data_IF_129558849394
#
_entry.id   IF_129558849394
#
_cell.length_a   1.000
_cell.length_b   1.000
_cell.length_c   1.000
_cell.angle_alpha   90.00
_cell.angle_beta   90.00
_cell.angle_gamma   90.00
#
_symmetry.space_group_name_H-M   'P 1'
#
loop_
_entity.id
_entity.type
_entity.pdbx_description
1 polymer ?
#
# COMPACT_ATOMS: atom_id res chain seq x y z
N UNK A 1 -26.70 80.13 -14.66
CA UNK A 1 -26.83 78.46 -15.09
C UNK A 1 -25.78 78.16 -15.64
N UNK A 2 -24.90 77.08 -14.37
CA UNK A 2 -23.51 77.12 -14.46
C UNK A 2 -22.86 76.03 -13.29
N UNK A 3 -23.79 75.22 -12.84
CA UNK A 3 -23.79 74.17 -11.40
C UNK A 3 -23.91 72.87 -12.62
N UNK A 4 -24.12 72.60 -13.34
CA UNK A 4 -24.42 70.99 -14.26
C UNK A 4 -23.65 70.78 -14.66
N UNK A 5 -21.90 70.83 -14.90
CA UNK A 5 -20.52 70.22 -15.98
C UNK A 5 -19.85 69.99 -14.47
N UNK A 6 -19.96 69.65 -13.23
CA UNK A 6 -19.15 69.09 -12.31
C UNK A 6 -19.83 67.26 -11.84
N UNK A 7 -21.27 67.70 -12.22
CA UNK A 7 -21.69 66.08 -10.99
C UNK A 7 -21.91 65.39 -12.77
N UNK A 8 -21.89 65.51 -14.17
CA UNK A 8 -21.94 64.63 -15.18
C UNK A 8 -20.47 64.04 -15.11
N UNK A 9 -19.24 64.26 -14.72
CA UNK A 9 -17.66 63.76 -14.52
C UNK A 9 -17.91 62.83 -13.68
N UNK A 10 -18.86 63.22 -12.04
CA UNK A 10 -18.48 62.61 -11.19
C UNK A 10 -19.46 60.95 -11.48
N UNK A 11 -20.32 60.88 -11.98
CA UNK A 11 -21.49 60.22 -12.51
C UNK A 11 -20.34 59.08 -13.39
N UNK A 12 -19.77 59.48 -14.36
CA UNK A 12 -19.20 59.31 -15.49
C UNK A 12 -18.06 58.44 -14.99
N UNK A 13 -17.41 58.88 -13.54
CA UNK A 13 -16.05 58.57 -12.82
C UNK A 13 -16.78 57.33 -12.19
N UNK A 14 -17.96 57.42 -11.32
CA UNK A 14 -18.47 56.21 -10.75
C UNK A 14 -19.00 55.22 -11.70
N UNK A 15 -19.63 55.13 -12.82
CA UNK A 15 -19.93 54.25 -13.70
C UNK A 15 -18.68 53.65 -13.79
N UNK A 16 -17.46 54.03 -14.47
CA UNK A 16 -16.36 53.91 -14.64
C UNK A 16 -15.65 52.90 -13.41
N UNK A 17 -16.15 53.37 -12.59
CA UNK A 17 -15.29 52.67 -11.05
C UNK A 17 -15.78 51.00 -10.85
N UNK A 18 -17.41 51.40 -11.05
CA UNK A 18 -18.13 50.01 -10.82
C UNK A 18 -18.06 49.31 -11.86
N UNK A 19 -18.02 49.58 -13.31
CA UNK A 19 -17.91 48.60 -14.47
C UNK A 19 -16.20 47.81 -14.25
N UNK A 20 -15.22 49.16 -13.94
CA UNK A 20 -13.93 48.39 -13.62
C UNK A 20 -13.87 47.27 -12.33
N UNK A 21 -14.66 47.55 -11.11
CA UNK A 21 -14.84 46.19 -9.88
C UNK A 21 -15.28 45.34 -10.63
N UNK A 22 -16.91 45.42 -11.64
CA UNK A 22 -17.24 44.18 -11.90
C UNK A 22 -16.45 43.66 -12.98
N UNK A 23 -15.38 43.80 -13.89
CA UNK A 23 -14.62 43.76 -14.91
C UNK A 23 -13.44 42.96 -13.99
N UNK A 24 -12.74 43.21 -12.92
CA UNK A 24 -12.00 42.54 -12.36
C UNK A 24 -12.63 41.60 -11.54
N UNK A 25 -13.78 41.68 -11.13
CA UNK A 25 -14.31 40.22 -10.15
C UNK A 25 -14.43 39.30 -11.69
N UNK A 26 -14.87 39.72 -12.52
CA UNK A 26 -15.52 38.97 -13.88
C UNK A 26 -14.07 38.63 -14.33
N UNK A 27 -13.20 38.99 -14.42
CA UNK A 27 -11.26 38.27 -14.55
C UNK A 27 -10.96 37.55 -13.54
N UNK A 28 -11.59 37.16 -12.15
CA UNK A 28 -10.77 36.79 -10.93
C UNK A 28 -11.45 35.21 -11.58
N UNK A 29 -13.33 35.69 -11.33
CA UNK A 29 -13.63 34.58 -11.63
C UNK A 29 -12.98 33.51 -12.33
N UNK A 30 -13.19 33.99 -14.11
CA UNK A 30 -12.74 33.30 -15.19
C UNK A 30 -11.30 32.92 -14.79
N UNK A 31 -10.86 33.08 -14.16
CA UNK A 31 -9.28 32.45 -13.59
C UNK A 31 -9.18 31.26 -12.91
N UNK A 32 -9.78 31.48 -11.89
CA UNK A 32 -10.31 30.66 -10.80
C UNK A 32 -11.06 29.20 -11.57
N UNK A 33 -11.92 29.33 -12.28
CA UNK A 33 -12.78 28.55 -13.11
C UNK A 33 -12.38 27.43 -14.28
N UNK A 34 -11.50 28.48 -14.78
CA UNK A 34 -10.00 28.25 -15.50
C UNK A 34 -9.12 27.13 -15.09
N UNK A 35 -8.44 27.45 -13.60
CA UNK A 35 -8.12 26.87 -12.80
C UNK A 35 -8.29 25.36 -12.44
N UNK A 36 -9.89 25.51 -11.82
CA UNK A 36 -10.68 24.29 -11.58
C UNK A 36 -10.66 23.45 -12.73
N UNK A 37 -10.64 23.78 -13.76
CA UNK A 37 -11.33 22.89 -14.88
C UNK A 37 -10.21 22.79 -15.22
N UNK A 38 -8.88 22.95 -15.51
CA UNK A 38 -7.51 22.57 -15.58
C UNK A 38 -6.98 21.55 -14.58
N UNK A 39 -7.50 21.78 -12.97
CA UNK A 39 -7.18 20.43 -12.30
C UNK A 39 -7.74 19.47 -12.61
N UNK A 40 -9.13 19.62 -12.61
CA UNK A 40 -10.27 18.47 -13.00
C UNK A 40 -9.93 17.55 -14.39
N UNK A 41 -9.27 18.39 -15.52
CA UNK A 41 -8.97 17.44 -16.32
C UNK A 41 -7.56 16.66 -15.99
N UNK A 42 -6.19 17.37 -15.58
CA UNK A 42 -5.13 17.04 -14.78
C UNK A 42 -5.23 15.59 -13.97
N UNK A 43 -6.45 15.92 -13.02
CA UNK A 43 -6.61 14.48 -12.69
C UNK A 43 -7.53 13.27 -12.62
N UNK A 44 -8.36 13.88 -13.81
CA UNK A 44 -8.91 12.29 -14.77
C UNK A 44 -7.75 11.84 -15.46
N UNK A 45 -6.57 12.68 -16.00
CA UNK A 45 -5.48 11.70 -17.41
C UNK A 45 -4.80 11.25 -16.32
N UNK A 46 -4.29 11.67 -14.96
CA UNK A 46 -3.16 11.31 -13.68
C UNK A 46 -4.24 9.94 -13.21
N UNK A 47 -5.39 10.04 -13.41
CA UNK A 47 -6.33 8.57 -12.85
C UNK A 47 -6.04 7.50 -13.95
N UNK A 48 -6.30 7.66 -15.13
CA UNK A 48 -6.00 6.99 -16.32
C UNK A 48 -4.69 6.40 -16.63
N UNK A 49 -3.91 7.69 -16.31
CA UNK A 49 -2.40 7.19 -16.19
C UNK A 49 -1.65 5.99 -15.43
N UNK A 50 -2.31 6.15 -13.86
CA UNK A 50 -2.42 5.32 -12.45
C UNK A 50 -2.96 4.02 -13.42
N UNK A 51 -4.00 4.30 -14.01
CA UNK A 51 -4.64 2.53 -14.45
C UNK A 51 -3.46 1.79 -15.60
N UNK A 52 -3.25 2.79 -16.37
CA UNK A 52 -2.11 2.15 -17.39
C UNK A 52 -1.09 1.75 -16.79
N UNK A 53 -0.34 2.51 -15.95
CA UNK A 53 0.59 1.80 -15.18
C UNK A 53 0.32 0.46 -14.30
N UNK A 54 -0.58 0.51 -13.70
CA UNK A 54 -1.43 -0.84 -13.18
C UNK A 54 -1.37 -1.95 -13.97
N UNK A 55 -1.97 -2.17 -15.42
CA UNK A 55 -2.20 -2.57 -16.78
C UNK A 55 -0.35 -3.22 -17.00
N UNK A 56 0.09 -2.18 -17.34
CA UNK A 56 1.54 -3.04 -17.47
C UNK A 56 2.21 -3.71 -16.09
N UNK A 57 2.17 -3.00 -15.15
CA UNK A 57 2.51 -4.16 -13.98
C UNK A 57 1.53 -5.54 -13.80
N UNK A 58 0.54 -5.75 -14.39
CA UNK A 58 -0.36 -6.40 -14.76
C UNK A 58 0.31 -7.58 -15.49
N UNK A 59 0.70 -6.55 -16.60
CA UNK A 59 1.64 -8.09 -17.99
C UNK A 59 2.87 -8.26 -17.73
N UNK A 60 3.39 -7.67 -16.92
CA UNK A 60 4.46 -8.76 -16.16
C UNK A 60 4.17 -9.37 -15.05
N UNK A 61 3.12 -9.45 -14.45
CA UNK A 61 2.85 -10.52 -13.09
C UNK A 61 2.40 -11.66 -13.87
N UNK A 62 1.84 -11.64 -15.15
CA UNK A 62 0.47 -12.44 -15.77
C UNK A 62 1.64 -13.58 -16.62
N UNK A 63 3.24 -12.42 -16.83
CA UNK A 63 3.91 -13.58 -17.83
C UNK A 63 4.47 -14.60 -17.25
N UNK A 64 4.67 -16.14 -17.75
CA UNK A 64 5.29 -17.52 -17.96
C UNK A 64 6.17 -16.99 -17.49
N UNK A 65 6.07 -16.92 -15.41
CA UNK A 65 6.86 -17.13 -14.85
C UNK A 65 6.64 -17.64 -13.21
N UNK A 66 7.80 -18.70 -12.89
CA UNK A 66 7.62 -19.53 -12.19
C UNK A 66 8.46 -18.82 -10.38
N UNK A 67 8.83 -18.16 -10.76
CA UNK A 67 9.99 -17.33 -9.38
C UNK A 67 10.18 -16.03 -9.71
N UNK A 68 9.82 -15.34 -8.45
CA UNK A 68 10.32 -14.00 -8.29
C UNK A 68 11.74 -13.96 -7.32
N UNK A 69 12.71 -12.86 -6.98
CA UNK A 69 13.53 -12.47 -6.39
C UNK A 69 13.60 -11.02 -7.05
N UNK A 70 14.53 -10.12 -6.04
CA UNK A 70 14.91 -9.07 -6.16
C UNK A 70 16.90 -9.26 -7.30
N UNK A 71 16.65 -8.41 -8.45
CA UNK A 71 17.80 -8.08 -8.55
C UNK A 71 18.32 -7.45 -8.51
N UNK A 72 19.95 -7.00 -8.55
CA UNK A 72 21.23 -6.03 -8.28
C UNK A 72 20.73 -4.67 -8.06
N UNK A 73 19.50 -4.02 -8.57
CA UNK A 73 19.12 -2.48 -8.45
C UNK A 73 17.68 -2.77 -7.73
N UNK A 74 17.37 -4.06 -6.83
CA UNK A 74 15.97 -4.31 -5.87
C UNK A 74 14.92 -4.06 -6.60
N UNK A 75 14.90 -4.06 -7.55
CA UNK A 75 13.42 -4.48 -8.70
C UNK A 75 13.06 -6.44 -8.43
N UNK A 76 11.81 -6.19 -8.55
CA UNK A 76 11.18 -7.61 -8.35
C UNK A 76 10.86 -7.83 -9.42
N UNK A 77 12.00 -8.89 -9.88
CA UNK A 77 12.46 -9.75 -11.34
C UNK A 77 11.46 -10.73 -11.45
N UNK A 78 10.72 -11.39 -12.63
CA UNK A 78 10.19 -12.84 -12.80
C UNK A 78 11.29 -13.36 -13.33
N UNK A 79 10.75 -14.70 -13.08
CA UNK A 79 12.06 -15.72 -14.18
C UNK A 79 11.23 -17.02 -14.25
N UNK A 80 11.27 -17.73 -15.58
CA UNK A 80 10.87 -18.73 -15.95
C UNK A 80 11.09 -19.82 -15.39
N UNK A 81 10.21 -20.99 -15.63
CA UNK A 81 10.92 -22.86 -15.38
C UNK A 81 12.34 -22.43 -15.24
N UNK A 82 12.74 -22.13 -16.14
CA UNK A 82 14.33 -22.83 -16.84
C UNK A 82 15.18 -21.40 -16.15
N UNK A 83 14.62 -20.87 -15.86
CA UNK A 83 15.48 -19.78 -14.35
C UNK A 83 15.91 -18.58 -15.75
N UNK A 84 15.41 -18.46 -16.64
CA UNK A 84 15.62 -17.18 -17.34
C UNK A 84 15.24 -15.51 -17.05
N UNK A 85 15.76 -14.90 -16.56
CA UNK A 85 14.95 -13.62 -16.27
C UNK A 85 14.11 -13.22 -17.39
N UNK A 86 13.11 -12.91 -17.28
CA UNK A 86 11.70 -12.38 -18.29
C UNK A 86 12.61 -10.57 -18.32
N UNK A 87 12.37 -9.97 -19.71
CA UNK A 87 12.28 -8.90 -19.49
C UNK A 87 11.20 -7.45 -18.61
N UNK A 88 11.85 -7.40 -18.22
CA UNK A 88 11.52 -6.03 -17.09
C UNK A 88 11.06 -4.92 -18.06
N UNK A 89 10.04 -4.61 -17.84
CA UNK A 89 9.28 -2.69 -18.43
C UNK A 89 10.21 -1.67 -17.76
N UNK A 90 10.20 -0.51 -18.37
CA UNK A 90 10.23 0.55 -17.65
C UNK A 90 9.12 0.99 -16.46
N UNK A 91 9.73 1.49 -15.58
CA UNK A 91 8.30 1.48 -14.42
C UNK A 91 8.88 2.69 -13.76
N UNK A 92 9.76 3.68 -14.07
CA UNK A 92 9.91 5.19 -13.51
C UNK A 92 9.73 5.82 -14.56
N UNK A 93 8.82 7.21 -14.55
CA UNK A 93 8.20 8.16 -15.47
C UNK A 93 8.66 8.21 -16.72
N UNK A 94 7.60 7.11 -17.02
CA UNK A 94 7.46 6.18 -18.37
C UNK A 94 6.66 7.55 -19.17
N UNK A 95 7.16 8.17 -20.40
CA UNK A 95 6.40 8.62 -21.48
C UNK A 95 5.03 8.30 -21.90
N UNK A 96 3.76 8.32 -21.73
CA UNK A 96 2.47 8.47 -21.92
C UNK A 96 1.77 9.32 -22.52
N UNK A 97 0.92 9.35 -23.56
CA UNK A 97 -0.08 10.01 -24.19
C UNK A 97 -0.58 11.14 -22.85
N UNK A 98 -0.39 12.39 -22.78
CA UNK A 98 -0.70 13.39 -21.59
C UNK A 98 0.29 13.71 -20.63
N UNK A 99 1.38 13.11 -20.60
CA UNK A 99 1.99 12.30 -18.94
C UNK A 99 2.59 11.31 -18.70
N UNK A 100 2.95 11.02 -17.93
CA UNK A 100 4.05 10.29 -17.22
C UNK A 100 3.16 9.26 -16.45
N UNK A 101 3.76 7.85 -15.98
CA UNK A 101 3.50 7.07 -15.05
C UNK A 101 4.56 6.10 -14.48
N UNK A 102 4.10 5.79 -13.34
CA UNK A 102 5.16 4.90 -12.44
C UNK A 102 4.81 4.05 -12.30
N UNK A 103 5.22 2.70 -11.51
CA UNK A 103 4.64 1.61 -10.79
C UNK A 103 6.09 0.92 -9.59
N UNK A 104 5.41 0.18 -9.17
CA UNK A 104 6.12 -0.70 -8.19
C UNK A 104 5.27 -2.14 -8.03
N UNK A 105 6.17 -2.70 -8.17
CA UNK A 105 5.40 -4.44 -7.73
C UNK A 105 6.06 -4.86 -6.79
N UNK A 106 5.45 -5.35 -5.36
CA UNK A 106 5.88 -6.13 -4.04
C UNK A 106 5.75 -7.44 -4.32
N UNK A 107 6.10 -8.38 -3.46
CA UNK A 107 5.73 -9.54 -3.15
C UNK A 107 5.45 -9.53 -1.84
N UNK A 108 3.78 -10.18 -1.92
CA UNK A 108 2.69 -10.58 -0.83
C UNK A 108 3.75 -10.95 0.14
N UNK A 109 4.01 -12.26 -0.31
CA UNK A 109 4.43 -13.56 0.38
C UNK A 109 5.99 -13.08 0.77
N UNK A 110 6.33 -11.79 1.05
CA UNK A 110 7.32 -11.82 1.39
C UNK A 110 7.25 -11.18 2.70
N UNK A 111 5.85 -11.05 3.15
CA UNK A 111 5.55 -10.32 4.70
C UNK A 111 4.57 -11.70 5.12
N UNK A 112 4.60 -11.20 6.39
CA UNK A 112 3.35 -12.29 7.40
C UNK A 112 2.01 -11.98 7.27
N UNK A 113 1.15 -12.91 6.94
CA UNK A 113 -0.24 -12.51 6.78
C UNK A 113 -0.60 -13.10 8.07
N UNK A 114 -1.08 -12.14 8.64
CA UNK A 114 -1.97 -11.92 10.06
C UNK A 114 -2.98 -12.50 10.27
N UNK A 115 -4.09 -13.10 8.98
CA UNK A 115 -4.75 -14.19 9.10
C UNK A 115 -4.77 -15.54 9.49
N UNK A 116 -3.20 -15.80 8.95
CA UNK A 116 -3.36 -17.18 8.93
C UNK A 116 -1.66 -17.47 10.04
N UNK A 117 -1.34 -16.61 10.33
CA UNK A 117 -0.17 -16.12 11.87
C UNK A 117 -0.50 -17.23 12.39
N UNK A 118 0.41 -17.79 13.42
CA UNK A 118 0.03 -18.54 15.06
C UNK A 118 0.91 -17.05 15.66
N UNK A 119 -0.13 -16.96 16.88
CA UNK A 119 0.34 -15.80 18.11
C UNK A 119 1.77 -15.70 18.03
N UNK A 120 2.61 -16.88 18.13
CA UNK A 120 4.14 -16.50 19.17
C UNK A 120 4.65 -15.88 17.60
N UNK A 121 3.98 -15.99 16.57
CA UNK A 121 4.34 -15.20 15.01
C UNK A 121 4.49 -14.11 15.02
N UNK A 122 3.07 -13.41 15.36
CA UNK A 122 2.76 -12.25 15.74
C UNK A 122 3.38 -10.84 16.79
N UNK A 123 3.77 -11.98 17.94
CA UNK A 123 4.76 -11.74 18.80
C UNK A 123 6.04 -11.43 18.46
N UNK A 124 6.94 -12.50 17.90
CA UNK A 124 8.14 -12.08 17.39
C UNK A 124 7.97 -11.09 16.05
N UNK A 125 6.90 -10.77 15.45
CA UNK A 125 7.25 -9.88 14.32
C UNK A 125 7.37 -8.28 15.06
N UNK A 126 6.17 -8.08 15.75
CA UNK A 126 6.22 -6.89 16.76
C UNK A 126 7.07 -6.84 17.51
N UNK A 127 8.57 -7.72 18.21
CA UNK A 127 9.47 -7.80 18.85
C UNK A 127 10.34 -7.35 17.81
N UNK A 128 10.80 -8.04 16.40
CA UNK A 128 11.54 -7.87 15.53
C UNK A 128 11.56 -6.81 14.61
N UNK A 129 10.53 -6.53 14.30
CA UNK A 129 10.40 -5.36 13.21
C UNK A 129 10.07 -4.02 13.60
N UNK A 130 8.92 -3.76 14.77
CA UNK A 130 8.74 -2.81 15.30
C UNK A 130 9.58 -2.39 16.59
N UNK A 131 10.32 -3.24 17.10
CA UNK A 131 11.12 -3.02 19.00
C UNK A 131 10.17 -3.14 19.92
N UNK A 132 8.78 -3.58 19.85
CA UNK A 132 7.41 -2.79 20.46
C UNK A 132 8.14 -3.94 22.01
N UNK A 133 7.63 -3.37 23.03
CA UNK A 133 8.13 -4.17 24.36
C UNK A 133 7.18 -4.62 24.78
N UNK A 134 7.16 -5.82 25.45
CA UNK A 134 6.23 -7.05 25.72
C UNK A 134 4.69 -6.29 26.19
N UNK A 135 4.76 -5.51 27.09
CA UNK A 135 3.62 -4.98 27.32
C UNK A 135 2.58 -4.68 26.33
N UNK A 136 3.09 -3.88 25.27
CA UNK A 136 2.40 -3.69 24.43
C UNK A 136 2.34 -4.36 23.11
N UNK A 137 2.63 -5.41 23.02
CA UNK A 137 2.61 -6.54 22.20
C UNK A 137 1.72 -7.40 22.40
N UNK A 138 1.44 -8.04 23.86
CA UNK A 138 0.57 -8.46 24.44
C UNK A 138 -1.01 -7.94 24.52
N UNK A 139 -1.10 -6.43 24.47
CA UNK A 139 -2.08 -5.52 24.02
C UNK A 139 -3.07 -6.04 22.70
N UNK A 140 -1.92 -5.79 21.46
CA UNK A 140 -2.22 -6.13 20.06
C UNK A 140 -2.27 -7.43 20.07
N UNK A 141 -1.30 -8.46 20.44
CA UNK A 141 -1.96 -9.82 20.15
C UNK A 141 -2.93 -10.22 20.46
N UNK A 142 -3.31 -9.88 21.80
CA UNK A 142 -4.47 -10.44 22.19
C UNK A 142 -5.83 -9.90 21.37
N UNK A 143 -5.47 -8.76 21.46
CA UNK A 143 -6.82 -7.61 20.64
C UNK A 143 -6.68 -8.20 19.21
N UNK A 144 -5.67 -8.25 18.40
CA UNK A 144 -5.69 -8.96 17.25
C UNK A 144 -6.73 -10.52 17.42
N UNK A 145 -6.49 -11.21 18.20
CA UNK A 145 -7.10 -12.33 17.97
C UNK A 145 -8.20 -12.19 18.89
N UNK A 146 -8.89 -10.80 19.38
CA UNK A 146 -10.58 -11.30 19.83
C UNK A 146 -11.09 -10.81 18.86
N UNK A 147 -10.42 -9.54 17.89
CA UNK A 147 -10.96 -8.84 16.30
C UNK A 147 -11.19 -10.13 15.19
N UNK A 148 -10.33 -11.55 15.62
CA UNK A 148 -10.84 -12.47 14.40
C UNK A 148 -11.48 -13.24 14.87
N UNK A 149 -11.74 -13.62 16.38
CA UNK A 149 -12.73 -14.90 16.42
C UNK A 149 -14.02 -14.49 16.81
N UNK A 150 -14.82 -15.48 16.49
CA UNK A 150 -16.47 -14.99 16.40
C UNK A 150 -17.44 -15.10 17.37
N UNK A 151 -16.43 -15.01 19.08
CA UNK A 151 -17.48 -14.70 20.09
C UNK A 151 -16.97 -13.16 20.54
N UNK A 152 -17.09 -12.85 21.52
CA UNK A 152 -17.46 -11.30 22.52
C UNK A 152 -16.42 -11.73 23.52
N UNK A 153 -15.76 -13.15 24.09
CA UNK A 153 -15.27 -12.81 25.39
C UNK A 153 -13.46 -12.47 25.15
N UNK A 154 -13.35 -11.54 25.52
CA UNK A 154 -12.12 -10.28 25.48
C UNK A 154 -10.90 -11.36 26.46
N UNK A 155 -9.55 -11.13 25.22
CA UNK A 155 -8.57 -11.95 25.98
C UNK A 155 -7.82 -11.39 27.47
N UNK A 156 -7.14 -11.52 28.18
CA UNK A 156 -6.19 -10.99 29.55
C UNK A 156 -6.49 -9.61 28.72
N UNK A 157 -5.86 -8.75 27.78
CA UNK A 157 -5.01 -8.04 27.48
C UNK A 157 -5.69 -7.51 26.19
N UNK A 158 -6.77 -8.36 25.91
CA UNK A 158 -7.51 -8.47 24.69
C UNK A 158 -8.41 -6.67 24.96
N UNK A 159 -9.38 -6.67 23.74
CA UNK A 159 -10.89 -6.13 23.62
C UNK A 159 -11.73 -6.47 22.60
N UNK A 160 -13.04 -6.77 23.17
CA UNK A 160 -13.39 -7.23 22.41
C UNK A 160 -14.82 -5.66 22.22
N UNK A 161 -16.53 -5.80 21.27
CA UNK A 161 -16.91 -4.75 21.44
C UNK A 161 -17.81 -4.37 22.18
N UNK A 162 -18.44 -5.17 23.19
CA UNK A 162 -18.90 -4.63 24.39
C UNK A 162 -18.56 -4.12 25.33
N UNK A 163 -16.79 -4.42 25.65
CA UNK A 163 -16.22 -3.94 26.67
C UNK A 163 -15.21 -3.32 26.49
N UNK A 164 -14.48 -2.85 25.26
CA UNK A 164 -14.10 -1.98 24.70
C UNK A 164 -14.35 -0.92 23.59
N UNK A 165 -14.35 -1.23 22.20
CA UNK A 165 -15.17 -0.93 20.86
C UNK A 165 -16.10 0.07 20.81
N UNK A 166 -17.29 -0.04 21.69
CA UNK A 166 -18.46 0.70 21.70
C UNK A 166 -18.50 1.73 22.86
N UNK A 167 -17.44 1.70 23.29
CA UNK A 167 -16.71 2.65 24.86
C UNK A 167 -16.37 3.82 24.25
N UNK A 168 -15.63 3.85 22.95
CA UNK A 168 -14.76 4.74 22.16
C UNK A 168 -15.68 5.95 21.71
N UNK A 169 -14.78 6.94 21.63
CA UNK A 169 -15.54 8.38 21.22
C UNK A 169 -16.41 8.27 19.73
N UNK A 170 -16.20 7.38 18.94
CA UNK A 170 -17.04 6.63 17.69
C UNK A 170 -16.76 5.63 17.97
N UNK A 171 -17.83 5.37 18.46
CA UNK A 171 -17.76 3.78 18.85
C UNK A 171 -17.89 2.84 17.46
N UNK A 172 -17.82 1.65 17.41
CA UNK A 172 -17.91 0.28 16.20
C UNK A 172 -17.59 -0.53 17.20
N UNK A 173 -18.11 -1.91 16.01
CA UNK A 173 -17.81 -3.46 16.74
C UNK A 173 -16.78 -4.09 16.28
N UNK A 174 -15.90 -5.34 16.93
CA UNK A 174 -14.80 -5.69 16.34
C UNK A 174 -15.79 -6.90 15.08
N UNK A 175 -14.61 -7.30 14.62
CA UNK A 175 -14.73 -7.69 12.96
C UNK A 175 -15.81 -9.02 13.49
N UNK A 176 -15.15 -9.97 14.46
CA UNK A 176 -15.25 -11.39 14.84
C UNK A 176 -14.93 -11.97 13.28
N UNK A 177 -14.06 -11.71 12.69
CA UNK A 177 -13.31 -12.39 10.94
C UNK A 177 -11.87 -12.04 10.91
N UNK A 178 -11.67 -12.51 10.09
CA UNK A 178 -10.76 -12.10 9.16
C UNK A 178 -10.21 -10.88 8.56
N UNK A 179 -9.46 -10.15 8.62
CA UNK A 179 -8.60 -9.12 8.12
C UNK A 179 -9.05 -8.95 6.54
N UNK A 180 -9.59 -8.31 6.36
CA UNK A 180 -10.26 -7.81 4.49
C UNK A 180 -9.07 -6.85 4.53
N UNK A 181 -8.79 -5.58 5.28
CA UNK A 181 -7.67 -4.74 4.77
C UNK A 181 -6.44 -4.36 5.71
N UNK A 182 -5.43 -4.72 5.46
CA UNK A 182 -4.52 -3.75 6.95
C UNK A 182 -4.96 -2.97 7.21
N UNK A 183 -5.37 -1.92 6.61
CA UNK A 183 -5.92 -0.27 7.15
C UNK A 183 -7.34 -1.02 8.79
N UNK A 184 -7.19 -1.97 8.73
CA UNK A 184 -8.15 -2.32 10.00
C UNK A 184 -7.44 -2.36 11.24
N UNK A 185 -6.05 -2.41 11.13
CA UNK A 185 -5.18 -2.39 12.41
C UNK A 185 -5.39 -1.43 12.96
N UNK A 186 -5.44 0.01 12.34
CA UNK A 186 -5.51 1.16 12.74
C UNK A 186 -6.63 1.20 13.62
N UNK A 187 -7.79 0.06 13.65
CA UNK A 187 -8.82 0.19 14.24
C UNK A 187 -8.53 -0.80 15.68
N UNK A 188 -7.37 -1.27 15.88
CA UNK A 188 -7.08 -2.53 16.73
C UNK A 188 -6.97 -1.70 18.08
N UNK A 189 -7.10 -2.30 19.16
CA UNK A 189 -6.43 -1.84 20.38
C UNK A 189 -5.15 -2.22 20.45
N UNK A 190 -4.06 -1.27 20.97
CA UNK A 190 -3.10 -0.97 21.08
C UNK A 190 -2.31 -0.18 19.90
N UNK A 191 -3.28 -0.36 19.16
CA UNK A 191 -2.55 0.00 17.42
C UNK A 191 -3.33 1.36 17.56
N UNK A 192 -4.32 1.57 17.33
CA UNK A 192 -5.42 2.65 17.57
C UNK A 192 -4.85 4.04 18.09
N UNK A 193 -4.29 3.69 19.47
CA UNK A 193 -3.48 4.78 20.05
C UNK A 193 -2.13 5.17 19.77
N UNK A 194 -1.93 4.55 18.95
CA UNK A 194 -0.32 5.25 18.52
C UNK A 194 -0.29 4.45 17.13
N UNK A 195 -0.88 5.33 16.40
CA UNK A 195 -1.02 5.45 14.89
C UNK A 195 0.93 4.83 14.00
N UNK A 196 2.25 5.39 15.27
CA UNK A 196 3.59 5.07 14.46
C UNK A 196 3.42 3.31 14.23
N UNK A 197 2.94 2.32 15.31
CA UNK A 197 3.08 1.62 15.21
C UNK A 197 2.42 1.26 13.23
N UNK A 198 1.54 1.53 13.19
CA UNK A 198 0.76 1.05 11.46
C UNK A 198 1.82 1.75 10.26
N UNK A 199 2.31 3.22 10.71
CA UNK A 199 2.89 3.82 9.59
C UNK A 199 4.31 3.45 9.70
N UNK A 200 5.14 3.45 11.06
CA UNK A 200 6.40 3.65 11.28
C UNK A 200 7.08 4.60 11.71
N UNK A 201 7.95 4.59 11.50
CA UNK A 201 9.40 5.82 11.92
C UNK A 201 10.48 5.99 10.93
N UNK A 202 11.16 6.67 11.10
CA UNK A 202 12.41 7.15 10.30
C UNK A 202 13.10 5.82 10.81
N UNK A 203 13.26 5.40 11.81
CA UNK A 203 14.55 4.14 12.33
C UNK A 203 13.22 2.73 12.37
N UNK A 204 12.26 2.44 12.48
CA UNK A 204 11.88 1.26 11.87
C UNK A 204 10.31 1.21 11.32
N UNK A 205 10.32 -0.22 10.69
CA UNK A 205 9.30 -0.23 9.83
C UNK A 205 7.99 -0.15 10.38
N UNK A 206 7.04 0.47 10.12
CA UNK A 206 5.28 -0.15 10.20
C UNK A 206 5.02 -1.17 9.97
N UNK A 207 3.57 -1.67 10.69
CA UNK A 207 2.84 -2.76 10.40
C UNK A 207 2.62 -2.84 9.01
N UNK A 208 2.57 -1.80 8.17
CA UNK A 208 2.10 -1.47 6.58
C UNK A 208 2.84 -2.29 6.29
N UNK A 209 4.13 -1.97 6.10
CA UNK A 209 5.31 -2.31 5.68
C UNK A 209 5.42 -3.94 5.39
N UNK A 210 5.24 -4.83 6.56
CA UNK A 210 6.23 -5.83 6.84
C UNK A 210 4.66 -6.90 6.95
N UNK A 211 3.59 -6.60 6.90
CA UNK A 211 2.01 -7.53 7.16
C UNK A 211 1.56 -7.62 5.64
N UNK A 212 0.73 -9.18 6.14
CA UNK A 212 -0.18 -9.26 4.58
C UNK A 212 -1.68 -9.67 5.00
N UNK A 213 -2.89 -9.71 5.27
CA UNK A 213 -3.92 -10.47 4.97
C UNK A 213 -4.85 -11.16 4.22
N UNK A 214 -3.76 -10.75 2.66
CA UNK A 214 -4.11 -11.16 1.30
C UNK A 214 -3.59 -12.58 0.96
N UNK A 215 -2.21 -12.80 1.48
CA UNK A 215 -1.76 -14.16 0.77
C UNK A 215 -2.45 -15.55 1.32
N UNK A 216 -2.48 -16.43 -0.11
CA UNK A 216 -3.11 -17.90 0.31
C UNK A 216 -2.90 -18.16 1.60
N UNK A 217 -1.31 -17.96 1.89
CA UNK A 217 -1.25 -18.98 3.01
C UNK A 217 -0.38 -18.78 3.80
N UNK A 218 0.49 -19.20 4.80
CA UNK A 218 1.54 -18.40 5.96
C UNK A 218 3.20 -18.65 5.49
N UNK A 219 3.25 -19.29 4.46
CA UNK A 219 4.51 -19.36 3.47
C UNK A 219 5.31 -17.98 3.04
N UNK A 220 6.34 -17.63 3.40
CA UNK A 220 6.87 -16.71 2.99
C UNK A 220 8.33 -16.81 2.16
N UNK A 221 8.13 -16.30 0.98
CA UNK A 221 9.14 -16.38 0.22
C UNK A 221 10.37 -16.17 -0.14
N UNK A 222 11.69 -16.53 0.28
CA UNK A 222 12.94 -16.45 0.75
C UNK A 222 13.42 -15.82 0.06
N UNK A 223 13.01 -16.23 -1.33
CA UNK A 223 13.98 -14.87 -2.41
C UNK A 223 13.69 -13.02 -2.35
N UNK A 224 12.60 -13.12 -1.37
CA UNK A 224 11.62 -11.26 -1.60
C UNK A 224 11.78 -11.38 0.11
N UNK A 225 11.75 -12.62 1.14
CA UNK A 225 11.93 -12.06 2.58
C UNK A 225 12.61 -11.08 3.13
N UNK A 226 11.95 -10.08 3.96
CA UNK A 226 12.67 -9.55 5.00
C UNK A 226 13.54 -10.11 5.68
N UNK A 227 14.50 -9.14 6.48
CA UNK A 227 15.86 -10.17 7.64
C UNK A 227 14.06 -10.36 9.00
N UNK A 228 13.45 -9.08 8.72
CA UNK A 228 12.47 -9.08 10.09
C UNK A 228 11.54 -10.65 9.55
N UNK A 229 10.82 -10.26 8.56
CA UNK A 229 9.90 -11.73 7.74
C UNK A 229 10.64 -12.93 8.81
N UNK A 230 11.91 -13.45 7.93
CA UNK A 230 12.21 -14.48 8.90
C UNK A 230 12.65 -14.11 10.15
N UNK A 231 12.70 -13.68 10.73
CA UNK A 231 12.50 -13.49 12.81
C UNK A 231 11.50 -14.09 12.81
N UNK A 232 10.63 -12.95 12.34
CA UNK A 232 8.73 -13.68 12.37
C UNK A 232 8.54 -15.37 12.45
N UNK A 233 9.23 -15.60 11.47
CA UNK A 233 9.30 -16.95 10.90
C UNK A 233 10.29 -18.03 12.07
N UNK A 234 10.71 -17.60 13.12
CA UNK A 234 11.78 -18.39 14.20
C UNK A 234 12.94 -18.53 13.70
N UNK A 235 13.22 -17.97 12.48
CA UNK A 235 15.19 -18.20 12.00
C UNK A 235 16.39 -17.85 13.14
N UNK A 236 17.07 -18.50 12.88
CA UNK A 236 18.52 -17.39 13.85
C UNK A 236 18.92 -16.77 12.57
N UNK A 237 19.80 -15.84 13.03
CA UNK A 237 20.61 -15.03 12.36
C UNK A 237 21.39 -15.46 11.96
N UNK A 238 22.15 -16.43 12.36
CA UNK A 238 23.20 -17.36 11.41
C UNK A 238 22.24 -18.45 9.66
N UNK A 239 20.99 -18.65 9.76
CA UNK A 239 20.13 -19.18 9.09
C UNK A 239 19.48 -17.76 7.99
N UNK A 240 19.45 -16.64 8.40
CA UNK A 240 19.35 -15.17 7.81
C UNK A 240 20.20 -15.13 7.19
N UNK A 241 21.68 -15.11 8.04
CA UNK A 241 23.04 -14.31 6.89
C UNK A 241 22.90 -15.45 5.86
N UNK A 242 22.92 -16.99 6.06
CA UNK A 242 23.17 -17.48 4.59
C UNK A 242 21.97 -17.62 3.58
N UNK A 243 20.69 -17.26 4.40
CA UNK A 243 19.44 -17.32 2.87
C UNK A 243 20.10 -15.63 1.98
N UNK A 244 20.68 -14.54 2.93
CA UNK A 244 20.73 -13.33 2.49
C UNK A 244 21.60 -13.54 1.35
N UNK A 245 23.05 -14.35 1.77
CA UNK A 245 24.43 -14.12 1.20
C UNK A 245 23.99 -14.98 -0.33
N UNK A 246 23.07 -15.85 0.26
CA UNK A 246 23.04 -17.08 -0.82
C UNK A 246 22.01 -16.56 -2.10
N UNK A 247 20.98 -15.41 -1.47
CA UNK A 247 20.19 -15.56 -2.67
C UNK A 247 20.64 -13.76 -3.23
N UNK A 248 21.61 -13.73 -2.83
CA UNK A 248 22.34 -12.08 -3.53
C UNK A 248 23.56 -12.87 -4.48
N UNK A 249 23.68 -14.18 -4.51
CA UNK A 249 24.10 -14.27 -5.89
C UNK A 249 23.56 -15.18 -6.67
N UNK A 250 22.20 -15.92 -6.31
CA UNK A 250 21.29 -16.45 -7.17
C UNK A 250 19.94 -16.42 -6.69
N UNK A 251 18.97 -16.67 -7.59
CA UNK A 251 17.76 -16.86 -6.44
C UNK A 251 17.67 -18.08 -6.04
N UNK A 252 16.97 -18.67 -4.93
CA UNK A 252 16.27 -19.77 -4.61
C UNK A 252 15.37 -20.73 -5.32
N UNK A 253 15.62 -21.62 -6.32
CA UNK A 253 15.09 -22.26 -7.29
C UNK A 253 14.11 -23.60 -6.54
N UNK A 254 14.85 -24.06 -5.31
CA UNK A 254 13.72 -25.46 -4.76
C UNK A 254 14.27 -24.90 -3.32
N UNK A 255 13.61 -24.85 -2.38
CA UNK A 255 12.98 -24.72 -1.09
C UNK A 255 14.70 -25.92 -0.51
N UNK A 256 15.46 -25.35 0.56
CA UNK A 256 16.96 -26.25 1.04
C UNK A 256 15.61 -27.09 2.00
N UNK A 257 16.04 -28.50 2.61
CA UNK A 257 15.36 -28.85 2.81
C UNK A 257 15.33 -28.91 4.85
N UNK A 258 16.17 -28.20 5.19
CA UNK A 258 16.58 -27.81 6.73
C UNK A 258 15.79 -26.58 6.70
N UNK A 259 14.81 -26.12 5.62
CA UNK A 259 13.92 -24.82 5.59
C UNK A 259 12.43 -25.54 5.55
N UNK A 260 12.47 -26.30 5.36
CA UNK A 260 10.99 -27.05 4.85
C UNK A 260 9.96 -26.84 5.67
N UNK A 261 10.01 -27.23 7.24
CA UNK A 261 9.84 -27.32 7.99
C UNK A 261 9.33 -25.48 8.81
N UNK A 262 10.21 -24.27 8.28
CA UNK A 262 10.06 -23.13 8.61
C UNK A 262 9.24 -22.31 8.27
N UNK A 263 8.32 -22.47 7.29
CA UNK A 263 7.24 -21.82 7.06
C UNK A 263 8.29 -20.78 5.25
N UNK A 264 8.88 -21.18 4.78
CA UNK A 264 9.51 -20.59 3.72
C UNK A 264 8.80 -21.37 2.66
N UNK A 265 8.94 -20.36 1.22
CA UNK A 265 8.92 -21.00 0.26
C UNK A 265 9.62 -20.09 -1.18
N UNK A 266 9.96 -20.71 -2.24
CA UNK A 266 10.27 -20.08 -3.26
C UNK A 266 9.47 -19.20 -4.37
N UNK A 267 8.55 -19.40 -4.25
CA UNK A 267 7.29 -19.06 -5.36
C UNK A 267 6.28 -18.24 -4.26
N UNK A 268 5.78 -17.06 -5.10
CA UNK A 268 4.81 -16.11 -4.80
C UNK A 268 3.62 -16.16 -5.84
N UNK A 269 2.50 -15.73 -5.39
CA UNK A 269 1.07 -15.66 -5.93
C UNK A 269 0.45 -14.03 -5.71
N UNK A 270 0.86 -13.84 -5.29
CA UNK A 270 0.72 -12.51 -4.84
C UNK A 270 1.30 -11.24 -4.58
N UNK A 271 0.64 -10.17 -5.26
CA UNK A 271 1.53 -8.90 -5.70
C UNK A 271 0.86 -7.99 -4.93
N UNK A 272 1.43 -6.43 -4.32
CA UNK A 272 1.10 -5.39 -4.40
C UNK A 272 1.91 -4.53 -5.31
N UNK A 273 0.53 -3.58 -6.33
CA UNK A 273 1.49 -3.08 -7.62
C UNK A 273 1.00 -1.29 -6.65
N UNK A 274 1.82 -0.59 -6.72
CA UNK A 274 1.37 0.68 -6.72
C UNK A 274 2.23 1.51 -7.77
N UNK A 275 0.70 2.20 -8.34
CA UNK A 275 0.69 2.85 -9.62
C UNK A 275 0.41 4.40 -9.28
N UNK A 276 1.27 5.02 -10.03
CA UNK A 276 1.55 6.90 -9.98
C UNK A 276 1.29 7.17 -11.24
N UNK A 277 0.02 8.52 -11.86
CA UNK A 277 -0.10 8.82 -12.67
C UNK A 277 0.14 10.56 -12.40
N UNK A 278 1.33 10.67 -13.51
CA UNK A 278 1.86 11.98 -13.35
C UNK A 278 1.83 12.99 -14.31
N UNK A 279 1.32 13.97 -13.82
CA UNK A 279 0.88 15.10 -14.87
C UNK A 279 1.46 16.69 -14.85
N UNK A 280 2.29 17.37 -15.53
CA UNK A 280 2.98 18.60 -15.30
C UNK A 280 4.32 18.31 -14.20
N UNK A 281 4.56 17.03 -14.09
CA UNK A 281 5.71 16.51 -13.05
C UNK A 281 5.13 16.51 -11.83
N UNK A 282 4.27 16.12 -11.64
CA UNK A 282 3.60 16.03 -10.28
C UNK A 282 2.56 14.63 -10.00
N UNK A 283 2.77 13.81 -9.45
CA UNK A 283 1.98 12.93 -8.73
C UNK A 283 0.62 13.13 -8.70
N UNK A 284 -0.22 13.41 -9.19
CA UNK A 284 -1.64 13.69 -9.48
C UNK A 284 -2.75 12.77 -8.97
N UNK A 285 -2.22 11.46 -9.15
CA UNK A 285 -3.03 10.19 -9.29
C UNK A 285 -2.08 8.68 -8.03
N UNK A 286 -2.49 8.05 -7.30
CA UNK A 286 -1.99 7.23 -6.99
C UNK A 286 -3.73 6.06 -7.23
N UNK A 287 -2.36 4.96 -6.96
CA UNK A 287 -3.33 3.43 -7.06
C UNK A 287 -2.55 2.28 -6.33
N UNK A 288 -3.13 1.62 -5.51
CA UNK A 288 -2.69 0.40 -4.53
C UNK A 288 -3.75 -0.68 -5.05
N UNK A 289 -2.79 -1.64 -5.48
CA UNK A 289 -3.92 -2.70 -5.75
C UNK A 289 -3.08 -4.04 -5.48
N UNK A 290 -3.99 -5.09 -4.59
CA UNK A 290 -3.02 -6.19 -4.30
C UNK A 290 -3.50 -7.35 -5.25
N UNK A 291 -3.10 -8.36 -5.64
CA UNK A 291 -3.17 -8.93 -6.88
C UNK A 291 -3.24 -10.47 -6.87
N UNK A 292 -3.64 -11.55 -7.14
CA UNK A 292 -3.61 -12.76 -7.08
C UNK A 292 -3.49 -13.46 -8.51
N UNK A 293 -2.08 -14.23 -8.59
CA UNK A 293 -1.99 -14.83 -10.03
C UNK A 293 -2.19 -16.53 -9.39
N UNK A 294 -3.59 -16.65 -10.46
CA UNK A 294 -4.16 -17.95 -10.13
C UNK A 294 -2.83 -18.98 -10.56
N UNK A 295 -2.56 -20.21 -9.85
CA UNK A 295 -1.64 -21.11 -10.15
C UNK A 295 -2.27 -22.16 -11.26
N UNK A 296 -2.46 -22.00 -12.74
CA UNK A 296 -3.26 -22.83 -13.65
C UNK A 296 -3.96 -22.18 -14.38
N UNK A 297 -4.54 -20.70 -14.39
CA UNK A 297 -5.28 -20.25 -15.28
C UNK A 297 -4.99 -19.81 -16.58
N UNK A 298 -5.78 -20.17 -18.15
CA UNK A 298 -5.54 -20.70 -19.10
C UNK A 298 -6.35 -19.87 -19.80
N UNK A 299 -6.66 -19.02 -20.13
CA UNK A 299 -5.29 -17.75 -20.42
C UNK A 299 -4.56 -17.53 -19.31
N UNK A 300 -3.73 -17.18 -18.57
CA UNK A 300 -3.33 -16.19 -18.16
C UNK A 300 -4.45 -14.87 -17.07
N UNK A 301 -4.64 -15.38 -16.15
CA UNK A 301 -5.86 -14.32 -15.36
C UNK A 301 -5.13 -13.99 -14.18
N UNK A 302 -5.54 -12.87 -13.49
CA UNK A 302 -5.27 -12.07 -12.38
C UNK A 302 -6.76 -11.76 -11.89
N UNK A 303 -6.68 -12.17 -10.32
CA UNK A 303 -7.59 -11.77 -9.54
C UNK A 303 -7.36 -10.60 -8.63
N UNK A 304 -8.20 -9.44 -8.87
CA UNK A 304 -7.64 -8.08 -8.28
C UNK A 304 -8.34 -8.71 -6.65
N UNK A 305 -7.75 -8.71 -5.55
CA UNK A 305 -8.19 -9.24 -3.92
C UNK A 305 -8.36 -8.03 -3.26
N UNK A 306 -7.61 -6.33 -3.77
CA UNK A 306 -7.74 -5.33 -3.07
C UNK A 306 -7.99 -4.36 -4.29
N UNK A 307 -8.63 -2.96 -4.05
CA UNK A 307 -8.36 -1.89 -5.00
C UNK A 307 -8.24 -1.02 -4.37
N UNK A 308 -7.42 0.49 -3.78
CA UNK A 308 -7.57 1.21 -3.27
C UNK A 308 -6.66 2.60 -4.28
N UNK A 309 -7.77 3.69 -4.71
CA UNK A 309 -7.15 4.77 -4.90
C UNK A 309 -7.07 6.07 -3.65
N UNK A 310 -6.38 6.21 -3.09
CA UNK A 310 -6.16 7.31 -2.10
C UNK A 310 -6.21 8.36 -2.99
N UNK A 311 -7.00 9.41 -2.68
CA UNK A 311 -7.17 11.01 -2.55
C UNK A 311 -5.55 11.63 -2.27
#
# INVERSE_FOLDING_TARGET
MRTERGFALIVVLLVMAIVGVIGAEFSYSMRLEATAVRAYKDGILARHLAEAAFAQAVREIVADSRYVAYDEHGLLTFYTQDRLPLPQLPREKVDFEGGQYSYRITDEEARVNLNTSAPERVDRLLQFCLGLDKSVRDVIGDSLQDWRDANEEHRLNGAESDDFYLKLPLPYRAHNANLESITELLQIHGVLETPAIFWGTEERPGLADVVTVKSPGNQINMNTATTCAMQALGLSDAEIGEIMQSRSLAPYWTLPGKFGAKGLSVTTQTFRVEAQGIVSGRVDARLIAIVRRPSNATPPTIQILEWSAPR
#
